data_IF_507544857265
#
_entry.id   IF_507544857265
#
_cell.length_a   1.000
_cell.length_b   1.000
_cell.length_c   1.000
_cell.angle_alpha   90.00
_cell.angle_beta   90.00
_cell.angle_gamma   90.00
#
_symmetry.space_group_name_H-M   'P 1'
#
loop_
_entity.id
_entity.type
_entity.pdbx_description
1 polymer ?
#
# COMPACT_ATOMS: atom_id res chain seq x y z
N UNK A 1 10.27 -14.15 34.81
CA UNK A 1 9.97 -12.50 35.56
C UNK A 1 11.54 -11.77 34.78
N UNK A 2 11.96 -11.33 34.42
CA UNK A 2 13.09 -11.20 34.17
C UNK A 2 13.43 -9.53 35.28
N UNK A 3 14.33 -9.57 35.99
CA UNK A 3 14.66 -8.96 37.03
C UNK A 3 15.03 -7.20 36.48
N UNK A 4 14.91 -6.31 36.58
CA UNK A 4 15.64 -5.16 36.44
C UNK A 4 16.73 -4.80 35.91
N UNK A 5 17.45 -5.38 36.61
CA UNK A 5 18.82 -5.90 36.66
C UNK A 5 19.08 -6.64 35.87
N UNK A 6 18.78 -7.68 35.24
CA UNK A 6 19.46 -8.58 34.44
C UNK A 6 19.45 -7.87 32.52
N UNK A 7 18.18 -7.39 32.54
CA UNK A 7 18.18 -6.36 31.39
C UNK A 7 19.72 -5.55 31.41
N UNK A 8 20.06 -4.57 32.65
CA UNK A 8 20.85 -3.84 32.70
C UNK A 8 22.36 -4.64 32.37
N UNK A 9 22.17 -5.86 32.87
CA UNK A 9 23.38 -6.37 32.51
C UNK A 9 23.44 -7.59 31.41
N UNK A 10 22.44 -7.59 30.67
CA UNK A 10 22.08 -8.20 29.22
C UNK A 10 22.75 -6.89 28.09
N UNK A 11 22.65 -5.69 28.62
CA UNK A 11 22.34 -4.88 27.61
C UNK A 11 24.45 -4.40 27.97
N UNK A 12 24.32 -4.35 28.89
CA UNK A 12 26.21 -4.00 29.08
C UNK A 12 26.73 -4.72 28.73
N UNK A 13 26.98 -5.87 28.15
CA UNK A 13 27.77 -6.83 27.86
C UNK A 13 27.41 -6.78 26.08
N UNK A 14 26.54 -6.04 25.16
CA UNK A 14 26.62 -5.70 24.31
C UNK A 14 27.63 -4.90 23.47
N UNK A 15 28.42 -5.34 22.56
CA UNK A 15 29.25 -4.71 21.65
C UNK A 15 29.07 -4.08 20.93
N UNK A 16 29.35 -3.14 19.72
CA UNK A 16 29.42 -2.44 18.61
C UNK A 16 28.71 -3.24 17.43
N UNK A 17 29.10 -4.11 17.62
CA UNK A 17 28.73 -4.62 16.44
C UNK A 17 26.84 -5.57 16.70
N UNK A 18 27.12 -5.75 18.46
CA UNK A 18 25.77 -6.53 18.16
C UNK A 18 24.85 -5.10 18.18
N UNK A 19 25.13 -3.45 19.08
CA UNK A 19 24.67 -2.29 18.32
C UNK A 19 24.27 -2.05 17.18
N UNK A 20 25.10 -2.66 15.64
CA UNK A 20 24.82 -2.58 14.86
C UNK A 20 24.02 -2.99 14.33
N UNK A 21 24.00 -4.17 14.49
CA UNK A 21 22.91 -5.37 13.89
C UNK A 21 21.61 -5.11 14.85
N UNK A 22 21.80 -5.03 15.60
CA UNK A 22 19.78 -4.11 16.22
C UNK A 22 19.50 -3.23 15.65
N UNK A 23 20.30 -1.83 15.36
CA UNK A 23 20.28 -0.87 14.78
C UNK A 23 19.37 -0.96 13.31
N UNK A 24 20.05 -1.85 12.83
CA UNK A 24 19.94 -2.05 11.11
C UNK A 24 18.41 -2.73 11.00
N UNK A 25 18.57 -3.88 12.23
CA UNK A 25 17.11 -4.78 11.79
C UNK A 25 16.07 -3.57 12.54
N UNK A 26 16.30 -2.62 13.34
CA UNK A 26 15.07 -1.74 14.07
C UNK A 26 14.63 -0.69 12.59
N UNK A 27 16.13 -0.10 12.25
CA UNK A 27 15.65 0.69 11.09
C UNK A 27 15.06 -0.01 9.74
N UNK A 28 15.40 -1.18 9.56
CA UNK A 28 14.64 -2.05 8.60
C UNK A 28 13.19 -2.75 8.70
N UNK A 29 12.86 -2.61 9.89
CA UNK A 29 11.92 -3.27 10.06
C UNK A 29 10.76 -1.99 10.09
N UNK A 30 11.27 -0.52 10.87
CA UNK A 30 10.00 0.51 10.68
C UNK A 30 10.04 0.25 9.27
N UNK A 31 10.96 0.67 8.22
CA UNK A 31 10.73 0.99 6.87
C UNK A 31 9.99 0.14 6.16
N UNK A 32 10.15 -1.21 6.41
CA UNK A 32 8.95 -2.22 6.17
C UNK A 32 7.83 -1.94 6.41
N UNK A 33 7.36 -1.55 7.27
CA UNK A 33 6.32 -1.15 8.06
C UNK A 33 5.69 0.31 7.32
N UNK A 34 6.19 1.39 7.27
CA UNK A 34 6.55 2.45 6.25
C UNK A 34 6.06 1.97 4.61
N UNK A 35 6.86 0.63 4.47
CA UNK A 35 6.18 0.36 2.71
C UNK A 35 4.67 0.14 3.13
N UNK A 36 4.52 -0.81 3.95
CA UNK A 36 3.03 -1.83 4.25
C UNK A 36 2.16 -0.59 4.77
N UNK A 37 2.17 0.43 4.92
CA UNK A 37 1.64 1.43 5.55
C UNK A 37 1.20 2.11 3.63
N UNK A 38 2.07 2.63 3.56
CA UNK A 38 2.34 3.07 1.74
C UNK A 38 1.52 2.38 0.68
N UNK A 39 1.34 0.79 0.59
CA UNK A 39 0.79 0.10 0.15
C UNK A 39 -1.03 0.50 0.65
N UNK A 40 -1.17 0.30 1.74
CA UNK A 40 -2.51 0.68 2.48
C UNK A 40 -3.51 1.94 2.00
N UNK A 41 -2.39 2.96 2.22
CA UNK A 41 -2.41 4.59 1.72
C UNK A 41 -3.75 5.08 0.56
N UNK A 42 -3.04 3.88 -0.64
CA UNK A 42 -4.16 3.77 -1.59
C UNK A 42 -5.64 3.92 -1.55
N UNK A 43 -5.65 3.09 -0.29
CA UNK A 43 -7.66 2.75 0.20
C UNK A 43 -7.71 4.32 0.96
N UNK A 44 -7.09 4.86 1.23
CA UNK A 44 -7.53 6.09 2.46
C UNK A 44 -7.69 7.14 1.37
N UNK A 45 -6.88 6.99 0.34
CA UNK A 45 -7.37 8.52 -0.53
C UNK A 45 -7.94 8.07 -1.66
N UNK A 46 -8.60 6.81 -1.42
CA UNK A 46 -9.56 6.61 -3.24
C UNK A 46 -10.70 7.11 -2.92
N UNK A 47 -11.62 8.01 -1.68
CA UNK A 47 -12.76 8.66 -1.42
C UNK A 47 -12.35 10.05 -2.55
N UNK A 48 -10.90 10.69 -1.97
CA UNK A 48 -10.94 11.77 -2.64
C UNK A 48 -10.50 12.15 -4.00
N UNK A 49 -10.11 10.88 -4.44
CA UNK A 49 -9.49 10.52 -6.09
C UNK A 49 -10.72 10.25 -6.68
N UNK A 50 -11.55 9.48 -6.18
CA UNK A 50 -13.19 9.18 -7.04
C UNK A 50 -13.70 10.78 -7.59
N UNK A 51 -13.76 11.18 -6.48
CA UNK A 51 -14.79 12.65 -6.25
C UNK A 51 -13.74 14.28 -7.22
N UNK A 52 -12.05 13.86 -7.31
CA UNK A 52 -11.69 14.33 -8.66
C UNK A 52 -11.67 13.51 -9.81
N UNK A 53 -11.96 12.69 -10.13
CA UNK A 53 -12.44 11.66 -11.31
C UNK A 53 -13.33 11.98 -11.56
N UNK A 54 -14.40 12.24 -10.82
CA UNK A 54 -15.82 12.33 -10.93
C UNK A 54 -16.26 13.86 -11.71
N UNK A 55 -14.99 14.70 -10.67
CA UNK A 55 -15.14 16.23 -11.41
C UNK A 55 -14.59 16.63 -12.47
N UNK A 56 -13.49 16.27 -12.77
CA UNK A 56 -12.56 15.94 -14.19
C UNK A 56 -13.57 15.30 -14.97
N UNK A 57 -14.10 14.65 -14.56
CA UNK A 57 -15.40 14.15 -15.84
C UNK A 57 -16.40 14.80 -16.66
N UNK A 58 -16.80 15.92 -15.56
CA UNK A 58 -17.87 17.00 -15.76
C UNK A 58 -19.08 16.23 -15.17
N UNK A 59 -18.62 15.24 -14.66
CA UNK A 59 -19.94 14.64 -13.46
C UNK A 59 -20.39 15.28 -11.89
N UNK A 60 -21.61 15.47 -11.77
CA UNK A 60 -22.21 15.77 -10.50
C UNK A 60 -22.55 14.46 -9.90
N UNK A 61 -22.18 13.73 -8.58
CA UNK A 61 -22.63 13.47 -7.39
C UNK A 61 -24.41 13.85 -7.22
N UNK A 62 -24.86 12.79 -8.35
CA UNK A 62 -26.41 13.56 -7.67
C UNK A 62 -26.91 14.39 -8.76
N UNK A 63 -26.46 14.46 -9.81
CA UNK A 63 -27.04 15.23 -11.36
C UNK A 63 -27.90 14.17 -11.79
N UNK A 64 -28.45 14.99 -12.79
CA UNK A 64 -29.60 13.74 -13.82
C UNK A 64 -29.27 12.44 -14.74
N UNK A 65 -27.86 13.21 -15.39
CA UNK A 65 -27.26 12.46 -16.61
C UNK A 65 -26.64 10.96 -16.20
N UNK A 66 -26.39 10.33 -17.43
CA UNK A 66 -25.72 9.27 -17.18
C UNK A 66 -24.46 9.33 -16.32
N UNK A 67 -23.47 8.46 -16.03
CA UNK A 67 -22.18 8.34 -15.61
C UNK A 67 -21.26 8.40 -17.16
N UNK A 68 -19.87 9.12 -17.10
CA UNK A 68 -18.36 8.30 -18.44
C UNK A 68 -18.36 7.52 -17.92
N UNK A 69 -18.64 6.70 -18.82
CA UNK A 69 -17.65 5.09 -19.44
C UNK A 69 -16.53 4.81 -18.57
N UNK A 70 -16.08 5.84 -18.04
CA UNK A 70 -14.54 4.86 -17.47
C UNK A 70 -14.89 5.37 -15.60
N UNK A 71 -15.94 5.66 -15.49
CA UNK A 71 -16.13 6.34 -14.19
C UNK A 71 -16.92 4.56 -13.73
N UNK A 72 -17.84 4.39 -14.30
CA UNK A 72 -19.05 2.63 -14.30
C UNK A 72 -17.84 1.11 -14.68
N UNK A 73 -16.42 1.15 -15.20
CA UNK A 73 -15.87 0.04 -15.25
C UNK A 73 -14.63 -0.38 -14.11
N UNK A 74 -15.01 0.89 -13.16
CA UNK A 74 -13.88 0.90 -11.69
C UNK A 74 -14.39 0.01 -10.42
N UNK A 75 -14.24 -0.79 -10.29
CA UNK A 75 -14.67 -1.17 -8.60
C UNK A 75 -14.68 -0.73 -7.66
N UNK A 76 -13.50 0.40 -7.13
CA UNK A 76 -13.25 1.54 -6.52
C UNK A 76 -14.15 2.67 -6.85
N UNK A 77 -15.00 2.89 -7.97
CA UNK A 77 -15.88 4.08 -8.37
C UNK A 77 -17.36 3.78 -8.43
N UNK A 78 -17.42 2.16 -8.51
CA UNK A 78 -18.76 1.67 -8.80
C UNK A 78 -19.55 1.35 -7.42
N UNK A 79 -18.67 1.15 -6.00
CA UNK A 79 -19.34 1.30 -5.08
C UNK A 79 -20.04 2.71 -4.46
N UNK A 80 -19.75 3.77 -5.32
CA UNK A 80 -20.30 4.79 -4.68
C UNK A 80 -20.75 6.08 -5.90
N UNK A 81 -21.30 5.07 -6.60
CA UNK A 81 -22.17 4.98 -8.24
C UNK A 81 -23.88 5.13 -7.81
N UNK A 82 -24.36 5.79 -7.74
CA UNK A 82 -26.23 5.97 -7.99
C UNK A 82 -26.18 4.57 -9.01
N UNK A 83 -27.30 4.18 -8.28
CA UNK A 83 -27.11 2.50 -9.02
C UNK A 83 -28.11 3.01 -10.75
N UNK A 84 -29.11 3.18 -10.17
CA UNK A 84 -30.22 3.37 -11.50
C UNK A 84 -29.47 4.14 -12.61
N UNK A 85 -28.24 5.43 -12.60
CA UNK A 85 -27.32 5.82 -13.38
C UNK A 85 -26.75 5.22 -13.72
N UNK A 86 -25.75 3.96 -13.02
CA UNK A 86 -24.67 3.18 -13.01
C UNK A 86 -25.32 2.24 -14.61
N UNK A 87 -26.78 1.67 -13.99
CA UNK A 87 -27.02 1.03 -14.74
C UNK A 87 -27.89 1.45 -16.60
N UNK A 88 -28.13 2.74 -16.70
CA UNK A 88 -28.83 3.74 -17.58
C UNK A 88 -27.47 3.76 -18.37
N UNK A 89 -25.87 3.93 -17.80
CA UNK A 89 -25.08 3.99 -18.63
C UNK A 89 -24.46 2.98 -19.15
N UNK A 90 -24.65 1.67 -18.66
CA UNK A 90 -24.39 0.11 -19.03
C UNK A 90 -25.44 -0.08 -20.11
N UNK A 91 -26.36 0.30 -19.64
CA UNK A 91 -27.70 0.11 -20.73
C UNK A 91 -27.06 1.11 -22.30
N UNK A 92 -26.32 2.21 -21.90
CA UNK A 92 -25.94 2.87 -23.62
C UNK A 92 -24.71 2.88 -23.65
N UNK A 93 -23.52 1.83 -23.29
CA UNK A 93 -22.03 1.35 -23.85
C UNK A 93 -22.31 0.62 -24.96
N UNK A 94 -21.54 0.88 -25.98
CA UNK A 94 -21.27 0.14 -27.37
C UNK A 94 -19.74 0.02 -27.27
N UNK A 95 -19.30 -1.12 -27.59
CA UNK A 95 -18.49 -2.02 -27.82
C UNK A 95 -16.66 -1.19 -27.90
N UNK A 96 -17.03 0.20 -28.76
CA UNK A 96 -16.00 1.02 -29.20
C UNK A 96 -15.23 1.52 -27.79
N UNK A 97 -16.77 2.11 -27.05
CA UNK A 97 -16.86 2.88 -25.77
C UNK A 97 -16.22 2.15 -24.83
N UNK A 98 -16.87 0.70 -24.75
CA UNK A 98 -16.00 -0.33 -23.74
C UNK A 98 -14.76 0.04 -23.57
N UNK A 99 -14.26 -0.76 -25.18
CA UNK A 99 -12.93 -0.92 -25.39
C UNK A 99 -12.12 0.57 -24.86
N UNK A 100 -12.69 1.90 -25.47
CA UNK A 100 -11.74 3.16 -24.59
C UNK A 100 -11.68 2.86 -23.04
N UNK A 101 -12.63 2.96 -22.44
CA UNK A 101 -12.64 3.28 -21.06
C UNK A 101 -12.01 2.12 -20.75
N UNK A 102 -11.57 0.92 -20.87
CA UNK A 102 -10.76 -0.18 -20.38
C UNK A 102 -9.67 0.20 -20.69
N UNK A 103 -9.06 0.73 -22.30
CA UNK A 103 -7.98 0.97 -22.11
C UNK A 103 -6.93 2.27 -20.94
N UNK A 104 -8.29 3.55 -20.79
CA UNK A 104 -8.31 4.54 -20.12
C UNK A 104 -7.84 3.72 -18.54
N UNK A 105 -8.55 2.84 -17.71
CA UNK A 105 -8.98 1.82 -16.78
C UNK A 105 -7.25 1.26 -17.06
N UNK A 106 -6.43 0.19 -17.99
CA UNK A 106 -5.17 -0.34 -18.08
C UNK A 106 -4.58 0.62 -17.78
N UNK A 107 -4.46 1.99 -18.30
CA UNK A 107 -3.14 2.98 -18.11
C UNK A 107 -3.38 3.41 -16.59
N UNK A 108 -4.45 3.71 -15.99
CA UNK A 108 -4.33 4.36 -14.88
C UNK A 108 -4.11 3.28 -13.72
N UNK A 109 -4.87 1.99 -13.82
CA UNK A 109 -4.29 1.26 -12.66
C UNK A 109 -3.29 0.41 -13.11
N UNK A 110 -2.02 0.14 -14.22
CA UNK A 110 -1.12 0.08 -14.12
C UNK A 110 0.18 0.61 -13.44
N UNK A 111 0.18 1.86 -13.33
CA UNK A 111 1.06 2.69 -12.42
C UNK A 111 0.77 3.06 -11.34
N UNK A 112 -0.53 2.69 -10.74
CA UNK A 112 -1.02 2.10 -9.26
C UNK A 112 -0.30 1.15 -8.65
N UNK A 113 -0.76 -0.34 -9.75
CA UNK A 113 -0.52 -1.27 -9.23
C UNK A 113 1.00 -1.69 -9.36
N UNK A 114 1.76 -1.33 -10.00
CA UNK A 114 2.96 -0.96 -10.36
C UNK A 114 4.13 -0.22 -9.03
N UNK A 115 3.54 0.58 -8.58
CA UNK A 115 3.85 1.61 -7.44
C UNK A 115 3.58 0.65 -6.28
N UNK A 116 2.40 -0.13 -6.30
CA UNK A 116 1.98 -0.81 -5.14
C UNK A 116 2.99 -2.37 -4.94
N UNK A 117 3.51 -2.90 -6.04
CA UNK A 117 3.90 -4.10 -6.26
C UNK A 117 5.62 -3.42 -5.56
N UNK A 118 6.18 -2.48 -6.11
CA UNK A 118 7.28 -1.67 -5.68
C UNK A 118 7.82 -1.66 -4.16
N UNK A 119 6.33 -0.61 -3.36
CA UNK A 119 6.47 -0.90 -2.35
C UNK A 119 6.07 -2.08 -1.39
N UNK A 120 5.50 -3.28 -1.91
CA UNK A 120 5.43 -4.42 -1.45
C UNK A 120 6.89 -5.18 -1.19
N UNK A 121 7.15 -5.38 -2.59
CA UNK A 121 8.83 -6.07 -2.48
C UNK A 121 9.63 -4.84 -1.85
N UNK A 122 9.46 -3.97 -1.85
CA UNK A 122 10.62 -3.35 -0.69
C UNK A 122 10.58 -3.48 0.78
N UNK A 123 8.96 -3.79 0.84
CA UNK A 123 8.80 -4.02 2.18
C UNK A 123 9.52 -5.37 2.82
N UNK A 124 9.26 -6.41 1.94
CA UNK A 124 9.41 -7.79 2.32
C UNK A 124 11.07 -7.57 1.95
N UNK A 125 11.87 -7.08 1.21
CA UNK A 125 13.47 -6.72 1.08
C UNK A 125 13.51 -6.19 2.57
N UNK A 126 13.23 -5.33 2.86
CA UNK A 126 13.42 -4.56 4.08
C UNK A 126 12.98 -5.72 5.51
N UNK A 127 12.52 -6.64 5.47
CA UNK A 127 11.79 -7.66 6.61
C UNK A 127 12.94 -8.74 6.61
N UNK A 128 13.43 -9.06 5.53
CA UNK A 128 14.17 -9.87 5.29
C UNK A 128 15.76 -9.51 5.56
N UNK A 129 15.80 -8.28 5.51
CA UNK A 129 17.05 -7.73 6.16
C UNK A 129 17.14 -7.11 7.42
N UNK A 130 15.86 -7.14 7.95
CA UNK A 130 15.55 -6.65 9.41
C UNK A 130 16.00 -8.46 10.37
N UNK A 131 15.05 -9.49 9.50
CA UNK A 131 15.35 -10.94 10.13
C UNK A 131 17.23 -11.15 9.85
N UNK A 132 17.80 -10.86 9.27
CA UNK A 132 19.33 -11.50 9.24
C UNK A 132 19.98 -10.65 9.60
N UNK A 133 19.34 -9.47 10.07
CA UNK A 133 20.38 -8.61 10.89
C UNK A 133 20.08 -9.13 12.43
N UNK A 134 18.76 -9.31 13.14
CA UNK A 134 18.19 -10.39 14.19
C UNK A 134 18.90 -11.74 14.51
N UNK A 135 19.02 -12.44 13.57
CA UNK A 135 19.30 -13.89 13.65
C UNK A 135 20.88 -13.33 13.82
N UNK A 136 22.02 -12.27 13.13
CA UNK A 136 23.22 -12.40 13.15
C UNK A 136 23.28 -11.85 14.61
N UNK A 137 23.00 -10.80 15.16
CA UNK A 137 22.80 -10.08 16.42
C UNK A 137 22.62 -11.22 17.61
N UNK A 138 21.55 -12.33 17.19
CA UNK A 138 21.27 -13.78 18.00
C UNK A 138 22.64 -14.46 18.74
N UNK A 139 23.09 -14.69 17.24
CA UNK A 139 24.10 -15.52 17.05
C UNK A 139 25.72 -15.01 17.90
N UNK A 140 25.58 -13.61 17.44
CA UNK A 140 26.95 -12.81 18.14
C UNK A 140 26.58 -12.74 19.86
N UNK A 141 25.40 -12.81 20.19
CA UNK A 141 25.36 -12.68 21.34
C UNK A 141 25.69 -13.69 21.88
N UNK A 142 25.26 -15.37 21.62
CA UNK A 142 25.48 -16.52 21.95
C UNK A 142 27.29 -16.98 21.84
N UNK A 143 27.05 -16.32 20.57
CA UNK A 143 29.17 -16.42 20.85
C UNK A 143 30.32 -15.57 21.72
N UNK A 144 29.33 -14.50 22.35
CA UNK A 144 30.21 -13.55 23.29
C UNK A 144 29.37 -14.31 24.84
N UNK A 145 28.80 -15.28 25.12
CA UNK A 145 28.74 -15.55 26.42
C UNK A 145 29.51 -16.98 26.44
#
# INVERSE_FOLDING_TARGET
FVKRGDLAAIVGGFGGGLWACLTVMAAAMALSIVAALGCLWSRVRLPARVRAMIAAAGAELGGGGPYPPELVLFFGTIRRLEVGRFLATLGGLTPAREREALAHQIHALSRNVFRKHVLVNTGFVLFGVALIAFLAAGAAYVATL
#
